data_IF_372869026162
#
_entry.id   IF_372869026162
#
_cell.length_a   1.000
_cell.length_b   1.000
_cell.length_c   1.000
_cell.angle_alpha   90.00
_cell.angle_beta   90.00
_cell.angle_gamma   90.00
#
_symmetry.space_group_name_H-M   'P 1'
#
loop_
_entity.id
_entity.type
_entity.pdbx_description
1 polymer ?
#
# COMPACT_ATOMS: atom_id res chain seq x y z
N UNK A 1 -4.28 -9.94 -9.43
CA UNK A 1 -3.73 -11.19 -8.32
C UNK A 1 -4.06 -10.51 -7.22
N UNK A 2 -3.51 -11.26 -6.02
CA UNK A 2 -3.66 -10.70 -4.45
C UNK A 2 -2.00 -9.93 -4.55
N UNK A 3 -2.02 -9.27 -4.08
CA UNK A 3 -0.72 -8.80 -4.05
C UNK A 3 -0.14 -7.41 -4.89
N UNK A 4 -0.87 -7.57 -6.38
CA UNK A 4 -0.57 -6.91 -7.30
C UNK A 4 -1.21 -5.23 -7.22
N UNK A 5 -0.64 -4.84 -8.50
CA UNK A 5 -1.33 -3.55 -8.10
C UNK A 5 -1.50 -2.62 -9.75
N UNK A 6 -2.32 -1.95 -10.08
CA UNK A 6 -2.29 -1.16 -10.99
C UNK A 6 -2.88 0.31 -11.07
N UNK A 7 -2.26 1.08 -11.95
CA UNK A 7 -2.16 2.40 -11.79
C UNK A 7 -3.25 3.17 -12.94
N UNK A 8 -4.43 4.14 -12.72
CA UNK A 8 -5.52 4.44 -13.68
C UNK A 8 -4.96 5.91 -13.44
N UNK A 9 -5.55 7.18 -14.16
CA UNK A 9 -5.71 8.00 -14.19
C UNK A 9 -6.77 8.86 -13.31
N UNK A 10 -6.61 9.61 -12.62
CA UNK A 10 -7.70 10.46 -11.38
C UNK A 10 -9.10 10.69 -12.04
N UNK A 11 -8.98 11.04 -13.27
CA UNK A 11 -10.20 12.03 -14.03
C UNK A 11 -10.61 13.22 -12.90
N UNK A 12 -11.53 12.74 -11.98
CA UNK A 12 -12.45 13.91 -11.54
C UNK A 12 -12.18 14.14 -10.51
N UNK A 13 -11.31 13.30 -9.90
CA UNK A 13 -11.01 13.14 -8.47
C UNK A 13 -9.91 14.63 -8.17
N UNK A 14 -9.89 14.87 -7.20
CA UNK A 14 -8.19 15.45 -6.88
C UNK A 14 -6.88 14.95 -7.31
N UNK A 15 -6.84 13.61 -7.23
CA UNK A 15 -5.51 12.87 -7.20
C UNK A 15 -5.13 13.24 -8.93
N UNK A 16 -4.07 12.86 -9.39
CA UNK A 16 -3.79 13.00 -10.44
C UNK A 16 -4.16 11.29 -10.66
N UNK A 17 -3.81 10.22 -9.83
CA UNK A 17 -3.81 8.76 -10.47
C UNK A 17 -4.26 8.35 -8.97
N UNK A 18 -4.80 7.04 -9.39
CA UNK A 18 -5.43 6.05 -8.62
C UNK A 18 -4.58 4.77 -8.96
N UNK A 19 -4.04 4.26 -7.63
CA UNK A 19 -3.33 2.67 -7.45
C UNK A 19 -4.84 1.96 -7.11
N UNK A 20 -5.00 1.21 -7.54
CA UNK A 20 -5.74 -0.37 -7.30
C UNK A 20 -4.77 -1.29 -7.03
N UNK A 21 -4.84 -1.74 -5.84
CA UNK A 21 -4.41 -2.86 -5.17
C UNK A 21 -5.25 -4.09 -4.57
N UNK A 22 -4.97 -5.25 -4.90
CA UNK A 22 -5.95 -6.68 -4.30
C UNK A 22 -5.24 -6.67 -2.78
N UNK A 23 -5.80 -5.89 -2.08
CA UNK A 23 -4.83 -6.43 -0.43
C UNK A 23 -4.93 -8.07 -0.11
N UNK A 24 -4.43 -8.99 0.62
CA UNK A 24 -4.59 -10.38 1.33
C UNK A 24 -6.28 -10.35 1.82
N UNK A 25 -6.75 -11.53 1.97
CA UNK A 25 -7.49 -12.26 2.85
C UNK A 25 -6.93 -12.36 4.00
N UNK A 26 -7.05 -11.91 5.55
CA UNK A 26 -6.13 -11.99 6.59
C UNK A 26 -6.21 -13.63 6.71
N UNK A 27 -5.08 -14.50 6.99
CA UNK A 27 -5.03 -16.02 7.19
C UNK A 27 -4.80 -16.00 8.53
N UNK A 28 -5.10 -16.42 9.34
CA UNK A 28 -4.59 -16.85 10.86
C UNK A 28 -4.07 -18.11 10.76
N UNK A 29 -4.35 -18.81 10.26
CA UNK A 29 -2.99 -20.01 9.89
C UNK A 29 -1.63 -20.01 9.32
N UNK A 30 -1.58 -18.55 8.37
CA UNK A 30 -0.47 -18.22 7.61
C UNK A 30 -0.01 -16.94 8.13
N UNK A 31 0.19 -16.33 9.28
CA UNK A 31 0.47 -14.77 9.14
C UNK A 31 1.46 -14.17 8.19
N UNK A 32 2.63 -15.24 7.73
CA UNK A 32 3.73 -14.45 7.22
C UNK A 32 3.44 -14.27 5.83
N UNK A 33 2.63 -15.25 5.53
CA UNK A 33 1.84 -14.80 3.92
C UNK A 33 1.56 -14.07 3.92
N UNK A 34 0.21 -13.61 5.27
CA UNK A 34 -0.89 -12.56 4.46
C UNK A 34 0.34 -11.59 4.36
N UNK A 35 0.91 -11.38 5.52
CA UNK A 35 2.07 -10.01 5.91
C UNK A 35 3.29 -9.87 4.14
N UNK A 36 3.28 -11.08 4.08
CA UNK A 36 3.88 -10.90 2.31
C UNK A 36 3.11 -10.49 1.73
N UNK A 37 2.15 -10.99 1.31
CA UNK A 37 0.77 -10.35 0.37
C UNK A 37 0.48 -8.82 0.22
N UNK A 38 0.58 -7.80 1.78
CA UNK A 38 0.16 -6.73 2.20
C UNK A 38 1.46 -6.14 1.98
N UNK A 39 2.75 -6.13 1.76
CA UNK A 39 4.12 -5.61 1.64
C UNK A 39 3.91 -5.80 0.39
N UNK A 40 3.47 -7.00 -0.43
CA UNK A 40 3.70 -6.52 -1.85
C UNK A 40 3.36 -5.38 -2.37
N UNK A 41 1.70 -5.45 -2.23
CA UNK A 41 0.86 -4.07 -2.15
C UNK A 41 1.07 -3.23 -2.11
N UNK A 42 1.90 -2.70 -1.02
CA UNK A 42 2.53 -1.83 -0.70
C UNK A 42 3.93 -1.38 -1.77
N UNK A 43 4.34 -2.14 -1.89
CA UNK A 43 5.62 -2.12 -2.87
C UNK A 43 5.19 -2.06 -4.10
N UNK A 44 4.64 -2.78 -4.89
CA UNK A 44 4.18 -2.67 -6.34
C UNK A 44 3.25 -1.23 -6.25
N UNK A 45 2.27 -0.76 -5.27
CA UNK A 45 1.62 0.78 -5.59
C UNK A 45 2.97 1.83 -5.40
N UNK A 46 3.78 1.48 -4.75
CA UNK A 46 4.71 2.93 -4.91
C UNK A 46 5.87 2.51 -5.88
N UNK A 47 6.03 1.58 -6.40
CA UNK A 47 6.69 1.92 -7.99
C UNK A 47 5.98 2.24 -8.76
N UNK A 48 4.30 1.81 -9.03
CA UNK A 48 4.09 2.40 -9.97
C UNK A 48 3.29 3.91 -9.60
N UNK A 49 3.59 4.27 -8.69
CA UNK A 49 3.32 6.10 -8.50
C UNK A 49 5.09 6.45 -8.99
N UNK A 50 6.31 6.19 -7.97
CA UNK A 50 7.52 6.41 -8.73
C UNK A 50 7.42 6.41 -10.31
N UNK A 51 6.81 5.84 -10.91
CA UNK A 51 7.22 5.26 -12.54
C UNK A 51 6.35 6.51 -13.11
N UNK A 52 5.06 7.18 -12.64
CA UNK A 52 4.43 8.53 -12.89
C UNK A 52 5.36 9.32 -11.99
N UNK A 53 6.10 9.51 -11.76
CA UNK A 53 7.20 10.37 -10.76
C UNK A 53 5.90 11.50 -10.03
N UNK A 54 5.35 10.70 -9.56
CA UNK A 54 4.31 11.35 -8.24
C UNK A 54 5.14 11.71 -6.66
N UNK A 55 4.96 12.40 -6.43
CA UNK A 55 5.83 13.07 -5.44
C UNK A 55 5.47 12.52 -3.82
N UNK A 56 3.80 12.36 -3.73
CA UNK A 56 3.37 12.11 -2.39
C UNK A 56 2.29 11.33 -3.16
N UNK A 57 1.90 9.54 -2.00
CA UNK A 57 0.97 8.57 -1.86
C UNK A 57 0.44 8.75 -0.89
N UNK A 58 -1.14 8.23 -0.57
CA UNK A 58 -1.69 8.26 0.44
C UNK A 58 -2.52 6.80 0.31
N UNK A 59 -2.04 5.55 1.48
CA UNK A 59 -2.69 4.80 1.80
C UNK A 59 -3.27 4.34 2.80
N UNK A 60 -4.58 3.58 2.14
CA UNK A 60 -5.90 3.47 3.46
C UNK A 60 -5.06 2.14 4.39
N UNK A 61 -5.80 2.06 5.20
CA UNK A 61 -5.15 0.40 5.97
C UNK A 61 -6.19 -0.54 5.32
N UNK A 62 -5.34 -1.17 4.16
CA UNK A 62 -5.58 -2.38 3.33
C UNK A 62 -5.75 -3.31 3.89
N UNK A 63 -6.60 -4.29 4.12
CA UNK A 63 -7.61 -5.23 4.17
C UNK A 63 -7.87 -5.35 5.19
N UNK A 64 -8.26 -4.33 5.79
CA UNK A 64 -8.17 -4.40 6.85
C UNK A 64 -9.75 -4.18 7.97
N UNK A 65 -10.73 -4.18 6.78
CA UNK A 65 -12.17 -4.13 6.54
C UNK A 65 -12.68 -5.52 6.81
N UNK A 66 -13.56 -5.87 5.62
CA UNK A 66 -14.11 -7.26 5.59
C UNK A 66 -12.77 -8.62 5.36
N UNK A 67 -11.80 -8.03 4.85
CA UNK A 67 -10.56 -9.31 4.60
C UNK A 67 -10.04 -9.45 6.30
N UNK A 68 -10.53 -8.88 6.91
CA UNK A 68 -10.42 -9.39 8.36
C UNK A 68 -8.68 -9.27 8.99
N UNK A 69 -7.94 -8.10 8.49
CA UNK A 69 -6.10 -8.19 9.00
C UNK A 69 -6.55 -7.06 9.70
N UNK A 70 -5.95 -7.63 10.90
CA UNK A 70 -5.87 -7.08 12.51
C UNK A 70 -5.40 -5.27 11.78
N UNK A 71 -5.88 -4.65 12.51
CA UNK A 71 -5.69 -3.12 12.39
C UNK A 71 -4.19 -2.90 12.81
N UNK A 72 -3.77 -3.12 14.04
CA UNK A 72 -2.62 -2.82 14.27
C UNK A 72 -1.45 -3.54 13.47
N UNK A 73 -1.99 -4.48 13.28
CA UNK A 73 -1.03 -5.69 12.56
C UNK A 73 -0.95 -4.86 10.87
N UNK A 74 -1.87 -4.65 10.64
CA UNK A 74 -1.48 -4.24 9.27
C UNK A 74 -0.70 -2.58 9.59
N UNK A 75 -1.16 -2.30 9.96
CA UNK A 75 -0.15 -0.84 10.32
C UNK A 75 1.09 -0.79 10.32
N UNK A 76 1.58 -1.92 11.26
CA UNK A 76 2.95 -2.12 11.08
C UNK A 76 3.69 -2.81 10.20
N UNK A 77 2.87 -3.67 9.56
CA UNK A 77 3.39 -4.66 8.16
C UNK A 77 3.20 -3.15 7.12
N UNK A 78 2.39 -2.27 6.87
CA UNK A 78 2.66 -1.37 5.88
C UNK A 78 3.35 -0.28 5.97
N UNK A 79 3.81 0.20 7.52
CA UNK A 79 5.04 1.12 7.79
C UNK A 79 6.47 0.35 7.67
N UNK A 80 6.39 -0.89 7.95
CA UNK A 80 7.51 -1.83 7.83
C UNK A 80 8.17 -1.50 6.14
N UNK A 81 6.76 -1.91 5.42
CA UNK A 81 7.03 -2.08 3.83
C UNK A 81 7.65 -0.13 3.45
N UNK A 82 6.81 0.11 3.78
CA UNK A 82 7.73 1.75 3.47
C UNK A 82 8.80 1.93 3.55
N UNK A 83 9.27 2.01 4.71
CA UNK A 83 10.64 2.30 5.56
C UNK A 83 11.40 1.17 4.60
N UNK A 84 11.08 0.04 4.26
CA UNK A 84 12.25 -0.64 3.20
C UNK A 84 12.41 0.09 2.10
N UNK A 85 10.61 -0.01 1.66
CA UNK A 85 11.02 1.22 0.17
C UNK A 85 11.95 2.38 0.04
N UNK A 86 11.61 3.12 1.59
CA UNK A 86 12.49 4.12 1.00
C UNK A 86 14.56 3.90 1.07
N UNK A 87 14.64 3.04 2.14
CA UNK A 87 15.95 2.47 2.07
C UNK A 87 16.39 2.24 0.76
N UNK A 88 15.62 1.13 0.39
CA UNK A 88 15.94 0.56 -1.48
C UNK A 88 16.26 1.80 -2.59
N UNK A 89 15.43 2.93 -2.05
CA UNK A 89 14.97 3.78 -3.54
C UNK A 89 15.22 5.07 -2.67
N UNK A 90 16.71 5.14 -2.64
CA UNK A 90 17.13 6.90 -2.40
C UNK A 90 16.68 8.06 -3.24
N UNK A 91 16.63 7.72 -4.33
CA UNK A 91 16.16 8.46 -5.21
C UNK A 91 15.05 8.59 -5.77
N UNK A 92 13.74 7.79 -5.35
CA UNK A 92 12.64 7.96 -5.73
C UNK A 92 12.23 9.90 -5.16
N UNK A 93 11.28 10.09 -6.54
CA UNK A 93 10.71 11.50 -6.07
C UNK A 93 9.14 11.28 -5.24
N UNK A 94 8.95 10.21 -4.47
CA UNK A 94 7.73 10.19 -3.97
C UNK A 94 8.83 10.51 -2.39
N UNK A 95 8.52 11.63 -2.15
CA UNK A 95 8.87 12.60 -0.63
C UNK A 95 7.50 12.49 0.53
N UNK A 96 6.31 11.86 -0.14
CA UNK A 96 5.42 12.42 1.32
C UNK A 96 4.37 10.68 1.18
N UNK A 97 4.44 10.17 2.10
CA UNK A 97 3.72 9.12 2.43
C UNK A 97 2.92 8.94 3.66
N UNK A 98 1.24 9.14 3.18
CA UNK A 98 0.38 8.87 4.02
C UNK A 98 0.15 7.30 4.30
N UNK A 99 -0.39 7.51 5.81
CA UNK A 99 -1.46 6.17 6.15
C UNK A 99 -2.52 6.66 7.06
N UNK A 100 -3.50 6.47 6.15
CA UNK A 100 -4.51 7.15 6.54
C UNK A 100 -5.41 6.13 7.50
N UNK A 101 -5.48 6.55 8.84
CA UNK A 101 -6.80 5.45 9.50
C UNK A 101 -8.08 5.90 10.00
N UNK A 102 -8.86 5.30 8.98
CA UNK A 102 -10.42 5.49 9.02
C UNK A 102 -11.09 5.23 10.56
N UNK A 103 -11.55 6.34 10.97
CA UNK A 103 -12.09 5.95 12.50
C UNK A 103 -13.64 5.65 11.68
N UNK A 104 -14.19 4.78 11.65
CA UNK A 104 -15.61 4.38 11.04
C UNK A 104 -16.59 4.58 12.32
#
# INVERSE_FOLDING_TARGET
ETGDAVITPGFNLPSKWVVHTVGPIYNKSNVAESAELLQSCIWQSLYLAEDKRAQSVAFPLISTGVFGYPKQDAKKTILNAISNYILDNPHSPINKIIVCDFIQ
#
